data_IF_219756779262
#
_entry.id   IF_219756779262
#
_cell.length_a   1.000
_cell.length_b   1.000
_cell.length_c   1.000
_cell.angle_alpha   90.00
_cell.angle_beta   90.00
_cell.angle_gamma   90.00
#
_symmetry.space_group_name_H-M   'P 1'
#
loop_
_entity.id
_entity.type
_entity.pdbx_description
1 polymer ?
#
# COMPACT_ATOMS: atom_id res chain seq x y z
N UNK A 1 -21.98 -13.23 -9.86
CA UNK A 1 -21.66 -11.90 -8.52
C UNK A 1 -21.75 -10.77 -9.12
N UNK A 2 -23.00 -10.51 -8.87
CA UNK A 2 -23.21 -8.83 -9.80
C UNK A 2 -21.85 -7.67 -8.42
N UNK A 3 -21.04 -7.36 -8.67
CA UNK A 3 -20.35 -5.90 -8.35
C UNK A 3 -21.16 -5.06 -8.59
N UNK A 4 -22.22 -4.51 -7.58
CA UNK A 4 -22.80 -3.16 -8.13
C UNK A 4 -22.73 -2.26 -6.99
N UNK A 5 -21.19 -1.93 -6.67
CA UNK A 5 -21.20 -0.54 -6.05
C UNK A 5 -20.28 0.09 -5.90
N UNK A 6 -20.48 1.49 -6.36
CA UNK A 6 -19.66 2.29 -7.12
C UNK A 6 -18.80 2.77 -6.20
N UNK A 7 -17.52 1.94 -5.72
CA UNK A 7 -16.86 2.57 -4.76
C UNK A 7 -16.28 4.03 -5.66
N UNK A 8 -16.64 5.32 -4.82
CA UNK A 8 -15.81 6.16 -5.48
C UNK A 8 -14.38 7.17 -5.01
N UNK A 9 -13.30 6.22 -5.48
CA UNK A 9 -12.85 6.99 -4.97
C UNK A 9 -12.32 8.14 -6.23
N UNK A 10 -12.53 8.99 -6.03
CA UNK A 10 -12.50 10.44 -6.80
C UNK A 10 -11.02 10.55 -6.68
N UNK A 11 -10.23 10.55 -5.67
CA UNK A 11 -8.71 10.94 -5.50
C UNK A 11 -7.87 9.63 -6.49
N UNK A 12 -8.02 8.63 -6.32
CA UNK A 12 -6.55 7.42 -6.80
C UNK A 12 -6.88 7.65 -8.27
N UNK A 13 -8.32 7.84 -9.14
CA UNK A 13 -8.73 7.29 -10.42
C UNK A 13 -8.45 8.56 -11.03
N UNK A 14 -8.50 9.86 -10.34
CA UNK A 14 -8.24 11.66 -10.87
C UNK A 14 -6.81 11.51 -10.95
N UNK A 15 -6.06 11.39 -10.05
CA UNK A 15 -4.43 11.29 -9.79
C UNK A 15 -4.29 10.11 -10.81
N UNK A 16 -4.77 8.81 -11.41
CA UNK A 16 -3.89 8.15 -12.91
C UNK A 16 -4.55 8.04 -13.77
N UNK A 17 -5.85 8.91 -14.00
CA UNK A 17 -7.03 8.78 -15.45
C UNK A 17 -6.83 10.34 -16.06
N UNK A 18 -6.77 11.12 -15.26
CA UNK A 18 -6.83 12.82 -15.89
C UNK A 18 -5.67 13.59 -15.88
N UNK A 19 -4.53 13.54 -15.68
CA UNK A 19 -3.10 14.09 -15.76
C UNK A 19 -2.40 13.51 -16.66
N UNK A 20 -1.67 13.90 -17.71
CA UNK A 20 -0.63 13.86 -18.34
C UNK A 20 0.70 13.72 -18.05
N UNK A 21 0.65 14.60 -16.47
CA UNK A 21 1.87 14.41 -15.87
C UNK A 21 1.98 13.43 -14.65
N UNK A 22 1.55 12.08 -15.31
CA UNK A 22 2.14 10.85 -15.24
C UNK A 22 3.46 10.46 -15.82
N UNK A 23 3.97 11.10 -16.61
CA UNK A 23 4.53 10.47 -17.34
C UNK A 23 6.57 10.53 -16.87
N UNK A 24 6.40 11.38 -16.06
CA UNK A 24 7.33 10.99 -15.40
C UNK A 24 7.11 10.46 -13.78
N UNK A 25 7.72 9.28 -13.44
CA UNK A 25 8.11 8.46 -11.91
C UNK A 25 8.65 9.11 -11.26
N UNK A 26 9.58 10.15 -11.05
CA UNK A 26 10.72 10.89 -10.24
C UNK A 26 9.50 11.98 -9.57
N UNK A 27 8.70 12.35 -10.60
CA UNK A 27 7.75 13.43 -9.94
C UNK A 27 6.51 12.85 -9.64
N UNK A 28 6.21 11.76 -9.21
CA UNK A 28 5.60 11.02 -8.34
C UNK A 28 6.11 10.83 -7.22
N UNK A 29 7.15 10.63 -6.79
CA UNK A 29 8.18 10.22 -6.10
C UNK A 29 8.06 11.71 -4.50
N UNK A 30 7.65 12.43 -5.34
CA UNK A 30 7.75 13.83 -4.56
C UNK A 30 6.45 14.12 -4.06
N UNK A 31 5.26 13.40 -4.24
CA UNK A 31 3.76 13.23 -4.12
C UNK A 31 3.59 12.68 -2.94
N UNK A 32 2.46 12.81 -2.25
CA UNK A 32 2.29 12.15 -1.30
C UNK A 32 0.90 11.71 -1.08
N UNK A 33 0.43 10.52 -1.06
CA UNK A 33 -1.25 9.82 -1.58
C UNK A 33 -1.58 9.31 -0.14
N UNK A 34 -3.04 9.90 0.11
CA UNK A 34 -4.04 9.65 1.01
C UNK A 34 -5.30 9.40 0.17
N UNK A 35 -5.73 8.22 1.08
CA UNK A 35 -7.14 7.61 0.62
C UNK A 35 -8.60 8.68 1.09
N UNK A 36 -8.93 8.63 0.26
CA UNK A 36 -10.79 8.82 0.89
C UNK A 36 -11.38 8.12 0.55
N UNK A 37 -12.00 7.32 1.19
CA UNK A 37 -13.03 6.03 0.95
C UNK A 37 -14.13 6.41 1.57
N UNK A 38 -14.99 6.57 0.75
CA UNK A 38 -16.82 6.61 1.05
C UNK A 38 -17.22 5.89 0.38
N UNK A 39 -17.29 4.92 1.72
CA UNK A 39 -18.38 3.66 1.67
C UNK A 39 -19.77 3.78 2.54
N UNK A 40 -20.79 3.15 2.01
CA UNK A 40 -22.01 3.28 1.85
C UNK A 40 -22.23 2.10 3.09
N UNK A 41 -22.58 1.76 4.21
CA UNK A 41 -22.92 0.99 5.08
C UNK A 41 -24.32 0.73 4.71
N UNK A 42 -24.43 -0.96 4.21
CA UNK A 42 -26.19 -1.08 4.27
C UNK A 42 -26.56 -1.27 5.91
N UNK A 43 -25.83 -1.42 6.51
CA UNK A 43 -26.66 -1.95 8.02
C UNK A 43 -25.50 -0.57 9.50
N UNK A 44 -26.64 -0.09 9.84
CA UNK A 44 -25.36 1.60 10.26
C UNK A 44 -24.76 0.63 12.00
N UNK A 45 -25.45 -0.81 12.28
CA UNK A 45 -24.92 -1.21 13.36
C UNK A 45 -23.96 -1.93 13.25
N UNK A 46 -23.25 -1.79 12.13
CA UNK A 46 -22.12 -2.90 11.62
C UNK A 46 -20.81 -2.09 12.34
N UNK A 47 -20.23 -2.97 13.13
CA UNK A 47 -19.15 -2.16 14.07
C UNK A 47 -17.80 -2.62 13.26
N UNK A 48 -17.31 -3.18 11.92
CA UNK A 48 -16.32 -3.81 11.50
C UNK A 48 -15.85 -2.64 11.10
N UNK A 49 -14.35 -2.69 10.52
CA UNK A 49 -13.95 -1.92 9.90
C UNK A 49 -13.87 -1.54 8.63
N UNK A 50 -13.26 -0.23 7.99
CA UNK A 50 -13.04 -0.60 6.59
C UNK A 50 -12.20 -2.02 5.70
N UNK A 51 -11.39 -2.14 6.39
CA UNK A 51 -10.20 -3.17 5.90
C UNK A 51 -11.26 -4.65 6.23
N UNK A 52 -11.95 -5.01 7.11
CA UNK A 52 -12.66 -6.03 6.99
C UNK A 52 -13.69 -5.97 6.03
N UNK A 53 -14.07 -5.35 5.57
CA UNK A 53 -15.18 -5.26 4.22
C UNK A 53 -14.53 -5.61 2.83
N UNK A 54 -15.15 -6.87 2.37
CA UNK A 54 -14.50 -7.99 1.64
C UNK A 54 -14.21 -7.53 -0.04
N UNK A 55 -15.29 -6.75 -0.39
CA UNK A 55 -15.09 -5.83 -1.28
C UNK A 55 -14.13 -4.36 -1.51
N UNK A 56 -14.47 -3.96 -0.27
CA UNK A 56 -13.25 -2.79 -0.14
C UNK A 56 -11.67 -3.37 -0.57
N UNK A 57 -11.46 -4.46 0.25
CA UNK A 57 -10.15 -5.23 0.33
C UNK A 57 -10.31 -5.93 -1.56
N UNK A 58 -11.38 -6.23 -1.71
CA UNK A 58 -10.95 -6.73 -3.43
C UNK A 58 -10.96 -5.56 -4.58
N UNK A 59 -10.79 -4.34 -4.05
CA UNK A 59 -10.50 -3.30 -4.70
C UNK A 59 -8.94 -3.21 -4.56
N UNK A 60 -8.60 -2.68 -3.45
CA UNK A 60 -7.07 -2.77 -2.94
C UNK A 60 -6.47 -3.62 -3.82
N UNK A 61 -6.91 -5.00 -3.53
CA UNK A 61 -6.10 -6.18 -4.69
C UNK A 61 -6.07 -6.24 -5.61
N UNK A 62 -6.84 -5.12 -6.28
CA UNK A 62 -6.99 -4.70 -8.07
C UNK A 62 -6.05 -3.83 -8.29
N UNK A 63 -6.02 -2.66 -7.08
CA UNK A 63 -5.09 -1.61 -7.36
C UNK A 63 -3.56 -2.11 -6.72
N UNK A 64 -3.49 -3.11 -5.94
CA UNK A 64 -2.02 -3.70 -5.80
C UNK A 64 -1.78 -4.24 -7.33
N UNK A 65 -2.27 -5.15 -7.35
CA UNK A 65 -1.78 -5.72 -8.60
C UNK A 65 -1.50 -4.96 -9.99
N UNK A 66 -2.36 -3.35 -9.68
CA UNK A 66 -2.54 -2.71 -11.17
C UNK A 66 -0.74 -1.82 -10.70
N UNK A 67 -0.71 -1.25 -9.64
CA UNK A 67 0.57 -0.20 -9.22
C UNK A 67 0.93 -0.93 -8.22
N UNK A 68 1.21 -2.16 -8.02
CA UNK A 68 2.15 -2.59 -7.04
C UNK A 68 3.88 -1.56 -6.26
N UNK A 69 3.96 -0.54 -6.75
CA UNK A 69 4.43 0.86 -6.42
C UNK A 69 4.23 1.81 -5.80
N UNK A 70 2.73 1.48 -5.48
CA UNK A 70 1.85 2.45 -4.77
C UNK A 70 2.33 2.86 -3.17
N UNK A 71 2.71 1.46 -2.46
CA UNK A 71 2.69 1.84 -1.32
C UNK A 71 4.01 3.01 -0.79
N UNK A 72 4.89 3.43 -2.08
CA UNK A 72 6.00 4.24 -1.52
C UNK A 72 5.41 5.50 -1.58
N UNK A 73 4.67 5.84 -2.49
CA UNK A 73 4.16 7.26 -2.36
C UNK A 73 2.90 7.53 -1.05
N UNK A 74 2.64 6.63 -0.46
CA UNK A 74 1.55 6.30 0.49
C UNK A 74 1.88 7.56 1.12
N UNK A 75 1.41 8.24 2.33
CA UNK A 75 1.63 9.33 3.24
C UNK A 75 1.58 8.03 4.77
N UNK A 76 2.83 8.01 4.50
CA UNK A 76 3.20 7.18 5.58
C UNK A 76 3.39 7.38 7.15
N UNK A 77 3.25 9.05 7.03
CA UNK A 77 2.95 9.65 8.85
C UNK A 77 1.38 9.92 9.23
N UNK A 78 0.72 9.91 8.23
CA UNK A 78 -0.86 9.72 8.17
C UNK A 78 -0.85 8.25 8.95
N UNK A 79 -0.46 7.13 8.44
CA UNK A 79 -0.43 6.33 8.74
C UNK A 79 -1.14 5.37 7.40
N UNK A 80 -1.16 6.22 6.06
CA UNK A 80 -1.95 5.38 4.86
C UNK A 80 -1.30 3.83 4.58
N UNK A 81 -0.21 3.70 4.87
CA UNK A 81 0.79 2.38 4.35
C UNK A 81 -0.07 1.10 5.62
N UNK A 82 0.03 1.75 6.75
CA UNK A 82 -1.05 0.41 7.68
C UNK A 82 -2.04 0.23 7.07
N UNK A 83 -3.04 1.07 6.86
CA UNK A 83 -4.49 0.88 6.09
C UNK A 83 -4.08 0.51 5.29
N UNK A 84 -3.07 0.48 4.19
CA UNK A 84 -3.12 -0.24 2.67
C UNK A 84 -3.03 -1.70 3.02
N UNK A 85 -2.12 -1.71 4.08
CA UNK A 85 -1.54 -3.45 4.48
C UNK A 85 -2.65 -4.09 5.04
N UNK A 86 -3.43 -2.89 5.59
CA UNK A 86 -4.85 -4.24 6.56
C UNK A 86 -5.32 -4.55 5.00
N UNK A 87 -5.44 -3.21 3.88
CA UNK A 87 -6.95 -4.09 2.59
C UNK A 87 -6.20 -5.77 2.20
N UNK A 88 -5.42 -5.33 2.49
CA UNK A 88 -4.15 -7.08 1.85
C UNK A 88 -3.39 -8.09 2.91
N UNK A 89 -3.35 -7.81 3.70
CA UNK A 89 -3.22 -8.65 4.54
C UNK A 89 -3.62 -9.20 5.84
N UNK A 90 -4.42 -10.34 6.44
CA UNK A 90 -5.00 -10.58 7.11
C UNK A 90 -4.72 -9.87 8.52
N UNK A 91 -5.48 -9.49 9.17
CA UNK A 91 -5.38 -8.69 10.53
C UNK A 91 -6.77 -9.10 11.37
N UNK A 92 -6.74 -8.48 12.72
CA UNK A 92 -7.50 -8.45 13.62
C UNK A 92 -7.62 -7.05 14.20
N UNK A 93 -8.56 -6.50 14.21
CA UNK A 93 -8.78 -5.01 15.56
C UNK A 93 -9.04 -5.83 17.12
N UNK A 94 -8.10 -5.26 17.50
CA UNK A 94 -7.86 -5.67 19.23
C UNK A 94 -8.39 -4.16 19.76
N UNK A 95 -9.32 -4.38 20.79
CA UNK A 95 -9.40 -2.92 21.45
C UNK A 95 -8.24 -2.17 22.18
N UNK A 96 -7.49 -3.00 22.61
CA UNK A 96 -6.39 -2.94 23.32
C UNK A 96 -5.30 -2.27 22.45
N UNK A 97 -4.78 -3.30 21.22
CA UNK A 97 -3.58 -3.51 21.10
C UNK A 97 -3.94 -2.74 19.34
N UNK A 98 -5.14 -2.55 18.93
CA UNK A 98 -5.27 -2.17 17.91
C UNK A 98 -5.38 -2.54 16.74
N UNK A 99 -4.77 -2.25 15.50
CA UNK A 99 -4.84 -3.07 14.71
C UNK A 99 -3.85 -4.34 14.79
N UNK A 100 -3.68 -5.30 14.23
CA UNK A 100 -2.73 -6.70 14.80
C UNK A 100 -2.71 -7.65 13.42
N UNK A 101 -1.62 -7.55 12.73
CA UNK A 101 -1.28 -8.36 11.33
C UNK A 101 -1.29 -9.86 11.77
N UNK A 102 -1.63 -10.32 10.97
CA UNK A 102 -1.16 -12.17 11.07
C UNK A 102 0.56 -11.81 10.41
N UNK A 103 1.77 -12.38 11.38
CA UNK A 103 2.66 -11.74 11.19
C UNK A 103 3.55 -12.76 9.85
N UNK A 104 3.03 -13.72 9.41
CA UNK A 104 3.31 -14.43 8.25
C UNK A 104 3.05 -13.90 7.15
N UNK A 105 1.65 -13.98 6.84
CA UNK A 105 0.85 -13.00 5.90
C UNK A 105 1.28 -10.92 5.90
N UNK A 106 1.69 -10.61 6.68
CA UNK A 106 2.59 -9.44 6.79
C UNK A 106 4.49 -9.56 6.09
N UNK A 107 4.55 -10.47 6.62
CA UNK A 107 6.12 -10.73 5.99
C UNK A 107 5.91 -11.12 4.39
N UNK A 108 5.50 -12.21 3.86
CA UNK A 108 5.28 -12.38 2.48
C UNK A 108 4.25 -11.07 2.05
N UNK A 109 3.85 -10.30 2.25
CA UNK A 109 3.51 -8.92 1.52
C UNK A 109 4.67 -7.62 1.86
N UNK A 110 5.34 -7.55 3.07
CA UNK A 110 6.27 -7.04 2.97
C UNK A 110 8.18 -7.57 2.08
N UNK A 111 8.15 -8.56 2.08
CA UNK A 111 8.93 -9.04 1.00
C UNK A 111 8.49 -9.25 -0.53
N UNK A 112 7.52 -9.36 -0.80
CA UNK A 112 6.72 -8.90 -1.74
C UNK A 112 6.89 -7.25 -2.67
N UNK A 113 6.56 -6.25 -1.49
CA UNK A 113 6.63 -5.10 -1.85
C UNK A 113 8.39 -5.05 -2.13
N UNK A 114 9.18 -5.32 -0.96
CA UNK A 114 10.68 -5.32 -1.22
C UNK A 114 10.98 -5.41 -2.42
N UNK A 115 10.58 -6.96 -2.97
CA UNK A 115 11.24 -7.46 -4.37
C UNK A 115 10.79 -6.52 -5.27
N UNK A 116 9.29 -5.88 -5.65
CA UNK A 116 8.61 -5.19 -6.34
C UNK A 116 9.37 -4.13 -6.68
N UNK A 117 9.09 -2.99 -5.53
CA UNK A 117 10.05 -1.55 -5.45
C UNK A 117 11.07 -1.26 -5.47
N UNK A 118 11.95 -2.27 -4.85
CA UNK A 118 13.84 -2.23 -5.28
C UNK A 118 14.26 -1.61 -6.29
N UNK A 119 13.44 -3.14 -7.11
CA UNK A 119 13.98 -2.89 -8.55
C UNK A 119 13.21 -1.35 -9.38
N UNK A 120 12.23 -0.99 -9.31
CA UNK A 120 11.50 0.27 -9.65
C UNK A 120 12.13 0.87 -9.28
N UNK A 121 12.59 1.58 -8.06
CA UNK A 121 13.47 2.73 -7.48
C UNK A 121 14.83 2.66 -8.02
N UNK A 122 15.44 1.35 -8.31
CA UNK A 122 16.78 1.41 -9.24
C UNK A 122 16.41 1.72 -10.53
N UNK A 123 15.39 1.23 -11.69
CA UNK A 123 15.29 1.73 -12.67
C UNK A 123 15.03 3.35 -12.48
N UNK A 124 14.25 3.78 -11.85
CA UNK A 124 14.27 4.90 -11.96
C UNK A 124 15.38 6.27 -11.30
N UNK A 125 16.40 6.04 -10.91
CA UNK A 125 17.65 6.10 -10.33
C UNK A 125 17.42 7.31 -9.24
N UNK A 126 16.79 6.57 -7.94
CA UNK A 126 16.56 7.09 -7.43
C UNK A 126 17.54 6.87 -6.38
N UNK A 127 18.64 8.53 -5.74
CA UNK A 127 19.26 8.59 -4.92
C UNK A 127 18.83 7.05 -3.68
N UNK A 128 20.04 6.31 -2.86
CA UNK A 128 19.90 5.38 -2.00
C UNK A 128 18.29 4.63 -1.89
N UNK A 129 17.66 3.73 -3.11
CA UNK A 129 17.04 3.49 -3.24
C UNK A 129 16.31 2.47 -2.04
N UNK A 130 17.49 1.66 -1.64
CA UNK A 130 17.62 0.56 -0.10
C UNK A 130 17.03 1.56 1.09
N UNK A 131 17.59 2.87 1.30
CA UNK A 131 17.04 3.37 2.60
C UNK A 131 15.69 3.87 2.00
N UNK A 132 15.53 4.29 0.91
CA UNK A 132 14.20 4.30 0.84
C UNK A 132 12.73 3.38 1.24
N UNK A 133 13.34 2.68 0.80
CA UNK A 133 12.36 0.94 1.19
C UNK A 133 12.62 0.66 2.61
N UNK A 134 13.72 0.83 3.04
CA UNK A 134 13.64 0.67 4.81
C UNK A 134 12.87 1.31 5.66
N UNK A 135 13.00 2.66 4.85
CA UNK A 135 12.00 3.94 5.58
C UNK A 135 10.63 3.24 5.77
N UNK A 136 10.22 2.95 4.64
CA UNK A 136 8.94 2.39 4.00
C UNK A 136 8.43 1.22 5.09
N UNK A 137 8.86 -0.33 4.96
CA UNK A 137 9.09 -1.17 5.56
C UNK A 137 9.05 -0.68 7.52
N UNK A 138 9.86 0.22 7.73
CA UNK A 138 9.72 0.43 9.14
C UNK A 138 8.67 0.83 9.57
N UNK A 139 7.72 1.25 8.35
CA UNK A 139 6.62 1.58 9.41
C UNK A 139 5.56 0.22 9.67
N UNK A 140 5.93 -0.44 8.98
CA UNK A 140 5.04 -1.91 8.93
C UNK A 140 6.30 -2.89 10.14
N UNK A 141 7.36 -2.16 10.80
CA UNK A 141 7.59 -3.12 11.92
C UNK A 141 8.72 -3.95 11.27
N UNK A 142 9.65 -3.55 10.42
CA UNK A 142 10.67 -4.59 9.30
C UNK A 142 11.99 -3.50 8.73
N UNK A 143 13.21 -4.10 9.30
CA UNK A 143 14.20 -3.50 8.93
C UNK A 143 14.77 -4.51 8.14
N UNK A 144 15.08 -4.39 6.84
CA UNK A 144 15.63 -5.32 5.79
C UNK A 144 16.98 -4.96 6.13
N UNK A 145 17.93 -5.95 5.89
CA UNK A 145 19.42 -5.73 6.31
C UNK A 145 20.03 -5.63 4.78
N UNK A 146 21.71 -4.95 4.82
CA UNK A 146 22.31 -4.34 3.79
C UNK A 146 22.55 -6.11 2.61
N UNK A 147 22.66 -7.07 3.56
CA UNK A 147 23.48 -8.38 2.63
C UNK A 147 21.92 -8.81 1.90
N UNK A 148 21.13 -8.23 2.08
CA UNK A 148 19.53 -8.65 1.21
C UNK A 148 19.43 -7.93 -0.49
N UNK A 149 19.86 -6.63 0.12
CA UNK A 149 19.71 -5.67 -0.80
C UNK A 149 21.18 -5.82 -1.83
N UNK A 150 22.45 -6.47 -1.33
CA UNK A 150 23.88 -6.73 -2.12
C UNK A 150 23.13 -7.91 -3.17
N UNK A 151 22.65 -8.86 -2.84
CA UNK A 151 22.52 -10.06 -2.75
C UNK A 151 21.02 -9.59 -4.76
N UNK A 152 20.43 -9.07 -4.20
CA UNK A 152 19.30 -8.26 -5.37
C UNK A 152 20.28 -7.45 -6.41
N UNK A 153 20.88 -7.29 -6.04
CA UNK A 153 21.75 -6.18 -7.26
C UNK A 153 23.15 -7.27 -7.71
N UNK A 154 23.08 -7.80 -7.22
CA UNK A 154 23.83 -8.80 -8.09
C UNK A 154 23.43 -10.04 -8.88
N UNK A 155 22.29 -9.70 -9.37
CA UNK A 155 21.43 -10.76 -10.51
C UNK A 155 21.18 -9.64 -11.68
#
# INVERSE_FOLDING_TARGET
MQCSRTMCIKQVCKLFAGHKTLQDPKELLRRTVGFVIQYEWNDPYDMRELSEMPDVRLWFVRLDAMYPWLPVVLDWRAGELARYAAMLVPHQMKKKEGLVFNPEGLELFVMSKLFTIYPWLQKLKVTKPDAKVNDMLRVLGYSIDAGLFKLLESQ
#
